data_IF_314042587198
#
_entry.id   IF_314042587198
#
_cell.length_a   1.000
_cell.length_b   1.000
_cell.length_c   1.000
_cell.angle_alpha   90.00
_cell.angle_beta   90.00
_cell.angle_gamma   90.00
#
_symmetry.space_group_name_H-M   'P 1'
#
loop_
_entity.id
_entity.type
_entity.pdbx_description
1 polymer ?
#
# COMPACT_ATOMS: atom_id res chain seq x y z
N UNK A 1 -10.50 7.95 12.22
CA UNK A 1 -10.09 7.54 13.33
C UNK A 1 -11.14 7.07 14.26
N UNK A 2 -12.18 6.91 14.71
CA UNK A 2 -12.88 6.47 15.32
C UNK A 2 -13.52 4.72 15.04
N UNK A 3 -13.81 5.05 13.98
CA UNK A 3 -14.69 3.49 13.63
C UNK A 3 -13.88 2.37 14.09
N UNK A 4 -12.37 2.59 14.22
CA UNK A 4 -11.45 1.35 14.62
C UNK A 4 -11.83 1.31 16.11
N UNK A 5 -11.61 2.04 16.69
CA UNK A 5 -11.19 2.43 18.05
C UNK A 5 -13.18 1.47 18.58
N UNK A 6 -14.10 1.76 17.80
CA UNK A 6 -15.49 1.60 18.15
C UNK A 6 -15.90 -0.59 18.00
N UNK A 7 -14.84 -0.77 16.89
CA UNK A 7 -14.79 -2.14 16.79
C UNK A 7 -14.28 -2.79 17.58
N UNK A 8 -12.89 -2.75 18.02
CA UNK A 8 -11.88 -3.51 18.82
C UNK A 8 -12.62 -2.64 20.25
N UNK A 9 -13.64 -1.52 21.07
CA UNK A 9 -14.54 -1.57 21.98
C UNK A 9 -15.72 -2.72 21.92
N UNK A 10 -16.36 -2.78 20.78
CA UNK A 10 -17.13 -4.40 20.94
C UNK A 10 -16.40 -5.77 20.61
N UNK A 11 -15.37 -5.82 20.44
CA UNK A 11 -14.83 -6.96 20.10
C UNK A 11 -14.31 -7.52 21.81
N UNK A 12 -13.42 -6.69 22.05
CA UNK A 12 -13.47 -6.52 23.96
C UNK A 12 -14.56 -6.79 24.88
N UNK A 13 -15.93 -6.24 24.69
CA UNK A 13 -16.74 -6.28 25.09
C UNK A 13 -17.08 -7.47 25.17
N UNK A 14 -17.31 -8.04 23.80
CA UNK A 14 -18.12 -9.76 23.69
C UNK A 14 -17.16 -10.47 23.93
N UNK A 15 -15.82 -10.63 24.10
CA UNK A 15 -14.88 -11.63 24.39
C UNK A 15 -15.44 -11.65 25.99
N UNK A 16 -14.83 -11.01 26.73
CA UNK A 16 -15.07 -10.89 28.36
C UNK A 16 -16.24 -11.36 28.83
N UNK A 17 -17.60 -10.73 27.87
CA UNK A 17 -19.09 -11.54 27.90
C UNK A 17 -19.06 -13.03 27.87
N UNK A 18 -18.35 -13.58 26.69
CA UNK A 18 -18.36 -15.04 26.53
C UNK A 18 -17.31 -15.60 27.84
N UNK A 19 -16.13 -14.99 28.02
CA UNK A 19 -15.17 -15.33 28.95
C UNK A 19 -15.79 -15.26 30.57
N UNK A 20 -17.15 -14.56 30.81
CA UNK A 20 -17.49 -14.58 31.52
C UNK A 20 -18.30 -15.54 31.80
N UNK A 21 -19.60 -15.75 30.88
CA UNK A 21 -20.32 -17.05 30.56
C UNK A 21 -19.66 -18.26 30.91
N UNK A 22 -18.95 -18.50 30.33
CA UNK A 22 -18.48 -19.85 29.75
C UNK A 22 -16.96 -20.08 30.77
N UNK A 23 -16.49 -19.54 31.60
CA UNK A 23 -15.40 -19.43 32.28
C UNK A 23 -15.44 -18.60 33.93
N UNK A 24 -16.90 -19.43 34.74
CA UNK A 24 -16.54 -18.54 35.71
C UNK A 24 -15.64 -18.95 36.97
N UNK A 25 -15.19 -20.06 36.67
CA UNK A 25 -14.23 -20.32 37.71
C UNK A 25 -12.76 -20.51 37.49
N UNK A 26 -12.24 -20.11 36.35
CA UNK A 26 -10.92 -19.84 35.94
C UNK A 26 -10.66 -18.83 36.66
N UNK A 27 -9.01 -19.48 37.62
CA UNK A 27 -8.32 -18.64 38.41
C UNK A 27 -8.01 -17.04 37.90
N UNK A 28 -7.96 -16.27 38.50
CA UNK A 28 -7.46 -14.61 37.32
C UNK A 28 -6.05 -14.96 36.19
N UNK A 29 -5.43 -15.78 37.23
CA UNK A 29 -4.07 -15.59 36.24
C UNK A 29 -3.96 -16.74 34.86
N UNK A 30 -5.08 -17.63 35.19
CA UNK A 30 -5.32 -18.44 33.56
C UNK A 30 -6.07 -17.33 32.29
N UNK A 31 -7.31 -16.68 32.98
CA UNK A 31 -7.84 -15.85 31.99
C UNK A 31 -6.75 -14.91 31.77
N UNK A 32 -5.71 -14.23 32.16
CA UNK A 32 -4.88 -13.41 31.90
C UNK A 32 -3.67 -13.91 31.14
N UNK A 33 -3.13 -14.84 31.31
CA UNK A 33 -2.50 -15.71 29.97
C UNK A 33 -3.07 -16.19 28.65
N UNK A 34 -4.01 -16.68 29.18
CA UNK A 34 -5.14 -16.86 27.83
C UNK A 34 -5.14 -15.89 26.87
N UNK A 35 -5.59 -14.60 27.70
CA UNK A 35 -5.68 -13.08 27.55
C UNK A 35 -4.88 -12.42 26.36
N UNK A 36 -3.43 -12.86 26.84
CA UNK A 36 -1.90 -12.34 26.77
C UNK A 36 -1.60 -13.44 25.03
N UNK A 37 -1.97 -14.89 25.36
CA UNK A 37 -1.89 -15.71 24.54
C UNK A 37 -2.61 -15.42 23.01
N UNK A 38 -3.72 -15.31 22.93
CA UNK A 38 -4.99 -14.72 22.33
C UNK A 38 -5.02 -13.66 21.43
N UNK A 39 -4.36 -12.24 22.33
CA UNK A 39 -3.87 -11.29 21.94
C UNK A 39 -2.69 -10.99 21.07
N UNK A 40 -1.34 -11.85 21.17
CA UNK A 40 -0.39 -12.10 20.97
C UNK A 40 -0.96 -12.84 19.46
N UNK A 41 -1.82 -14.00 19.27
CA UNK A 41 -1.70 -14.69 18.15
C UNK A 41 -2.71 -13.92 17.46
N UNK A 42 -3.82 -13.06 17.75
CA UNK A 42 -5.07 -12.22 17.15
C UNK A 42 -3.13 -11.16 16.33
N UNK A 43 -2.23 -10.51 17.12
CA UNK A 43 -1.39 -9.30 16.96
C UNK A 43 -0.49 -10.11 15.60
N UNK A 44 -0.65 -11.42 15.53
CA UNK A 44 0.51 -12.20 14.62
C UNK A 44 -0.83 -12.49 13.43
N UNK A 45 -2.39 -12.44 13.31
CA UNK A 45 -3.11 -12.46 12.60
C UNK A 45 -3.79 -11.44 11.73
N UNK A 46 -3.47 -10.15 12.50
CA UNK A 46 -3.69 -8.60 12.01
C UNK A 46 -2.75 -8.51 10.79
N UNK A 47 -2.72 -8.16 9.84
CA UNK A 47 -1.52 -7.69 8.78
C UNK A 47 -1.79 -6.71 10.07
N UNK A 48 -0.32 -6.74 10.43
CA UNK A 48 0.60 -4.93 10.57
C UNK A 48 0.47 -4.48 8.97
N UNK A 49 -0.08 -3.23 9.21
CA UNK A 49 0.15 -2.03 7.90
C UNK A 49 1.78 -1.91 7.83
N UNK A 50 2.84 -3.31 8.10
CA UNK A 50 4.25 -3.17 8.01
C UNK A 50 4.18 -2.23 6.80
N UNK A 51 4.94 -1.15 6.83
CA UNK A 51 5.34 -0.25 5.97
C UNK A 51 6.23 -1.72 5.27
N UNK A 52 5.88 -1.66 4.16
CA UNK A 52 6.52 -3.12 3.04
C UNK A 52 7.82 -2.88 2.93
N UNK A 53 9.05 -3.39 3.37
CA UNK A 53 9.93 -3.92 2.93
C UNK A 53 9.13 -4.85 1.71
N UNK A 54 8.85 -4.43 0.50
CA UNK A 54 8.73 -5.31 -0.47
C UNK A 54 9.67 -5.51 -0.55
N UNK A 55 10.30 -7.36 -0.51
CA UNK A 55 11.09 -7.74 -1.64
C UNK A 55 11.26 -7.30 -2.81
N UNK A 56 11.65 -6.33 -3.33
CA UNK A 56 11.15 -5.98 -4.91
C UNK A 56 11.47 -7.34 -5.55
N UNK A 57 10.76 -8.09 -6.25
CA UNK A 57 10.61 -9.07 -7.20
C UNK A 57 10.97 -8.25 -7.87
N UNK A 58 11.91 -7.34 -8.48
CA UNK A 58 11.87 -6.82 -9.49
C UNK A 58 11.81 -7.25 -10.73
N UNK A 59 10.53 -6.83 -11.46
CA UNK A 59 9.91 -7.46 -12.75
C UNK A 59 11.32 -6.97 -13.91
N UNK A 60 11.66 -8.79 -14.24
CA UNK A 60 13.08 -8.57 -15.05
C UNK A 60 12.23 -8.85 -16.70
N UNK A 61 12.24 -7.64 -17.15
CA UNK A 61 11.46 -7.76 -18.46
C UNK A 61 11.17 -6.09 -19.17
N UNK A 62 10.36 -6.05 -20.05
CA UNK A 62 10.18 -4.63 -20.97
C UNK A 62 9.35 -4.11 -19.70
N UNK A 63 9.64 -3.28 -19.58
CA UNK A 63 9.58 -2.03 -18.09
C UNK A 63 9.03 -0.91 -19.28
N UNK A 64 7.74 -0.04 -18.89
CA UNK A 64 7.31 1.24 -18.80
C UNK A 64 7.34 1.99 -17.71
N UNK A 65 7.21 3.48 -18.03
CA UNK A 65 7.19 4.46 -16.93
C UNK A 65 5.79 4.81 -17.31
N UNK A 66 4.90 4.92 -16.54
CA UNK A 66 3.43 6.19 -16.66
C UNK A 66 3.81 7.37 -15.77
N UNK A 67 3.33 8.28 -16.50
CA UNK A 67 2.89 9.72 -15.30
C UNK A 67 2.20 9.41 -15.08
N UNK A 68 1.17 9.61 -13.65
CA UNK A 68 0.26 10.02 -13.00
C UNK A 68 0.35 11.32 -12.25
N UNK A 69 -0.75 11.95 -12.57
CA UNK A 69 -0.71 13.93 -12.14
C UNK A 69 -2.36 13.68 -11.64
N UNK A 70 -2.77 14.46 -11.16
CA UNK A 70 -3.66 15.12 -9.97
C UNK A 70 -3.98 14.42 -9.50
N UNK A 71 -2.79 13.46 -8.56
CA UNK A 71 -2.84 12.84 -6.96
C UNK A 71 -3.23 13.78 -6.17
N UNK A 72 -4.45 12.98 -5.56
CA UNK A 72 -4.65 13.96 -4.11
C UNK A 72 -3.11 14.11 -3.03
N UNK A 73 -3.51 15.16 -2.60
CA UNK A 73 -1.97 15.59 -1.93
C UNK A 73 -1.56 14.73 -0.85
N UNK A 74 -2.86 13.93 -0.48
CA UNK A 74 -2.14 13.15 1.17
C UNK A 74 -2.06 11.67 0.50
N UNK A 75 -2.18 11.24 -0.71
CA UNK A 75 -1.91 10.31 -1.68
C UNK A 75 -0.47 9.25 -1.25
N UNK A 76 -0.07 8.11 -0.93
CA UNK A 76 1.32 7.51 -0.22
C UNK A 76 2.07 6.76 -1.47
N UNK A 77 2.93 6.10 -1.39
CA UNK A 77 3.51 5.61 -2.95
C UNK A 77 3.13 4.48 -2.37
N UNK A 78 2.61 3.52 -1.26
CA UNK A 78 2.11 2.56 -0.59
C UNK A 78 0.68 2.61 -1.57
N UNK A 79 -0.14 3.53 -1.65
CA UNK A 79 -1.27 3.77 -1.96
C UNK A 79 -1.27 3.16 -3.86
N UNK A 80 -0.58 3.97 -4.30
CA UNK A 80 -0.42 4.15 -5.49
C UNK A 80 0.11 2.64 -6.18
N UNK A 81 1.35 1.84 -5.68
CA UNK A 81 1.59 0.99 -5.69
C UNK A 81 0.63 -0.23 -5.43
N UNK A 82 0.21 -0.17 -4.82
CA UNK A 82 -1.45 -1.57 -4.19
C UNK A 82 -2.35 -0.37 -5.54
N UNK A 83 -2.93 0.43 -5.84
CA UNK A 83 -3.44 0.68 -7.48
C UNK A 83 -3.22 0.35 -8.72
N UNK A 84 -1.62 0.47 -8.78
CA UNK A 84 -1.22 -0.02 -10.38
C UNK A 84 -0.90 -1.49 -10.60
N UNK A 85 -0.80 -2.41 -8.73
CA UNK A 85 -0.20 -3.48 -8.72
C UNK A 85 -1.56 -4.46 -9.28
N UNK A 86 -2.73 -3.57 -9.61
CA UNK A 86 -3.96 -4.94 -10.17
C UNK A 86 -3.82 -5.07 -11.32
N UNK A 87 -3.09 -4.57 -11.81
CA UNK A 87 -2.51 -4.06 -13.20
C UNK A 87 -1.69 -4.97 -14.18
N UNK A 88 -0.60 -5.10 -13.33
CA UNK A 88 0.43 -6.04 -13.07
C UNK A 88 1.82 -5.83 -12.40
N UNK A 89 2.73 -6.02 -12.20
CA UNK A 89 3.94 -6.24 -11.46
C UNK A 89 4.40 -4.68 -11.65
N UNK A 90 4.39 -3.32 -10.65
CA UNK A 90 5.03 -2.16 -10.32
C UNK A 90 6.38 -2.47 -9.32
N UNK A 91 7.87 -2.09 -10.41
CA UNK A 91 8.89 -2.06 -10.05
C UNK A 91 9.01 -1.10 -9.14
N UNK A 92 8.93 0.40 -9.56
CA UNK A 92 9.57 1.46 -8.56
C UNK A 92 7.94 2.80 -8.73
N UNK A 93 7.66 3.25 -7.69
CA UNK A 93 7.03 4.38 -7.55
C UNK A 93 7.43 5.84 -7.29
N UNK A 94 7.66 6.73 -7.81
CA UNK A 94 8.28 8.23 -7.33
C UNK A 94 7.55 9.26 -7.38
N UNK A 95 6.96 9.30 -5.98
CA UNK A 95 6.13 11.01 -5.72
C UNK A 95 6.67 12.15 -5.64
N UNK A 96 6.77 12.92 -6.46
CA UNK A 96 7.20 13.79 -6.72
C UNK A 96 6.95 15.44 -5.67
N UNK A 97 7.81 15.47 -4.87
CA UNK A 97 7.30 16.83 -3.32
C UNK A 97 8.25 17.82 -3.76
N UNK A 98 7.90 18.91 -3.76
CA UNK A 98 8.29 20.22 -3.68
C UNK A 98 9.53 20.27 -2.58
N UNK A 99 10.81 20.25 -3.28
CA UNK A 99 11.79 20.61 -2.15
C UNK A 99 11.90 21.91 -1.72
N UNK A 100 11.30 23.01 -1.49
CA UNK A 100 11.53 23.86 -0.92
C UNK A 100 10.10 24.15 0.38
N UNK A 101 9.00 23.79 -0.54
CA UNK A 101 7.37 23.67 0.81
C UNK A 101 7.39 22.63 1.55
N UNK A 102 8.01 21.69 0.97
CA UNK A 102 7.91 19.67 1.65
C UNK A 102 6.69 19.45 1.08
N UNK A 103 5.57 20.32 0.36
CA UNK A 103 4.17 19.90 -0.27
C UNK A 103 4.02 19.40 -1.65
N UNK A 104 3.47 18.39 -1.69
CA UNK A 104 2.93 17.17 -2.29
C UNK A 104 2.55 18.00 -3.67
N UNK A 105 3.45 17.93 -5.14
CA UNK A 105 2.98 18.65 -6.45
C UNK A 105 1.80 17.85 -6.92
N UNK A 106 1.42 16.69 -6.86
CA UNK A 106 0.08 16.03 -6.87
C UNK A 106 0.30 15.54 -8.20
N UNK A 107 1.55 15.23 -8.11
CA UNK A 107 1.66 14.06 -9.85
C UNK A 107 2.81 12.99 -9.39
N UNK A 108 3.37 12.18 -9.83
CA UNK A 108 4.42 11.29 -9.98
C UNK A 108 4.59 9.95 -10.64
N UNK A 109 5.61 9.72 -10.98
CA UNK A 109 5.99 8.81 -11.85
C UNK A 109 6.01 6.90 -11.39
N UNK A 110 5.36 6.09 -11.74
CA UNK A 110 5.32 4.98 -11.71
C UNK A 110 5.85 3.84 -12.72
N UNK A 111 6.98 2.94 -12.41
CA UNK A 111 7.33 1.78 -13.47
C UNK A 111 7.00 0.84 -13.40
N UNK A 112 6.21 0.17 -13.80
CA UNK A 112 5.62 -1.22 -13.86
C UNK A 112 5.88 -2.31 -15.36
N UNK A 113 5.38 -2.95 -15.61
CA UNK A 113 5.88 -4.20 -16.57
C UNK A 113 5.13 -2.87 -17.62
N UNK A 114 5.61 -3.32 -19.43
CA UNK A 114 4.63 -2.64 -20.73
C UNK A 114 3.62 -3.00 -20.51
N UNK A 115 3.28 -4.44 -20.19
CA UNK A 115 1.53 -5.17 -20.39
C UNK A 115 0.99 -4.31 -19.43
N UNK A 116 1.17 -4.39 -18.53
CA UNK A 116 0.39 -3.51 -17.13
C UNK A 116 0.16 -2.22 -17.40
N UNK A 117 1.69 -1.71 -17.76
CA UNK A 117 1.23 -0.04 -18.05
C UNK A 117 0.22 0.56 -19.22
N UNK A 118 0.25 -0.63 -20.12
CA UNK A 118 -0.92 -0.04 -21.64
C UNK A 118 -2.09 0.00 -21.01
N UNK A 119 -2.49 -1.52 -19.84
CA UNK A 119 -3.66 -1.83 -19.30
C UNK A 119 -4.05 -0.35 -18.25
N UNK A 120 -3.74 -0.32 -16.98
CA UNK A 120 -3.59 0.54 -16.37
C UNK A 120 -3.62 2.12 -16.91
N UNK A 121 -3.33 2.65 -18.24
CA UNK A 121 -2.77 3.94 -18.31
C UNK A 121 -4.74 4.03 -19.43
N UNK A 122 -5.20 2.83 -20.03
CA UNK A 122 -6.80 2.79 -20.72
C UNK A 122 -7.97 2.60 -19.42
N UNK A 123 -7.44 2.31 -17.95
CA UNK A 123 -8.23 1.81 -17.11
C UNK A 123 -8.40 3.13 -16.21
N UNK A 124 -7.16 3.43 -15.72
CA UNK A 124 -6.93 4.58 -14.27
C UNK A 124 -6.63 5.96 -15.13
N UNK A 125 -6.92 6.04 -16.65
CA UNK A 125 -7.14 7.12 -16.85
C UNK A 125 -8.56 7.99 -17.00
N UNK A 126 -8.62 9.05 -16.29
CA UNK A 126 -9.97 9.89 -15.81
C UNK A 126 -10.81 9.20 -15.21
N UNK A 127 -9.82 8.06 -14.26
CA UNK A 127 -10.21 7.49 -12.81
C UNK A 127 -10.77 8.28 -11.78
N UNK A 128 -11.03 8.82 -11.02
CA UNK A 128 -11.81 8.93 -9.86
C UNK A 128 -11.02 8.51 -8.52
N UNK A 129 -10.43 9.02 -7.75
CA UNK A 129 -9.55 8.45 -6.73
C UNK A 129 -9.56 9.90 -5.45
N UNK A 130 -10.25 9.53 -4.79
CA UNK A 130 -10.28 10.28 -3.37
C UNK A 130 -11.24 12.15 -3.55
N UNK A 131 -12.25 12.05 -4.45
CA UNK A 131 -12.57 12.83 -5.18
C UNK A 131 -11.59 13.73 -6.25
N UNK A 132 -10.71 13.15 -6.67
CA UNK A 132 -9.65 14.02 -7.92
C UNK A 132 -9.63 12.73 -8.73
N UNK A 133 -9.61 13.30 -10.23
CA UNK A 133 -9.23 12.70 -11.58
C UNK A 133 -8.10 12.24 -11.85
N UNK A 134 -7.77 11.08 -11.71
CA UNK A 134 -6.30 11.00 -12.07
C UNK A 134 -6.12 10.95 -13.50
N UNK A 135 -4.94 11.27 -14.19
CA UNK A 135 -4.31 11.73 -14.96
C UNK A 135 -3.19 10.88 -15.55
N UNK A 136 -3.00 9.57 -16.35
CA UNK A 136 -2.40 8.99 -16.60
C UNK A 136 -2.14 8.92 -18.23
N UNK A 137 -0.25 8.76 -18.23
CA UNK A 137 -0.50 8.74 -19.90
C UNK A 137 1.05 8.47 -19.14
N UNK A 138 1.43 7.52 -20.58
CA UNK A 138 3.23 7.19 -20.64
C UNK A 138 4.10 8.39 -20.43
N UNK A 139 5.00 7.97 -19.85
CA UNK A 139 5.77 8.89 -19.16
C UNK A 139 7.11 8.86 -20.25
N UNK A 140 7.54 10.32 -20.84
CA UNK A 140 8.83 10.26 -21.37
C UNK A 140 9.70 9.82 -20.44
N UNK A 141 10.65 8.83 -20.03
CA UNK A 141 11.66 8.73 -19.41
C UNK A 141 12.83 9.05 -20.19
N UNK A 142 13.72 10.29 -19.36
CA UNK A 142 15.05 10.24 -20.32
C UNK A 142 16.26 9.38 -19.84
N UNK A 143 15.78 8.33 -18.48
CA UNK A 143 16.47 7.60 -18.23
C UNK A 143 16.77 6.03 -19.08
N UNK A 144 16.37 5.92 -20.79
CA UNK A 144 16.58 4.96 -21.51
C UNK A 144 18.16 4.92 -22.03
N UNK A 145 18.73 6.56 -21.27
CA UNK A 145 19.93 6.36 -22.27
C UNK A 145 21.11 5.81 -21.08
N UNK A 146 20.84 5.27 -20.15
CA UNK A 146 21.87 4.62 -19.17
C UNK A 146 21.92 3.16 -19.00
N UNK A 147 20.78 2.43 -20.05
CA UNK A 147 21.11 1.02 -20.51
C UNK A 147 22.37 0.34 -21.11
N UNK A 148 22.45 1.38 -21.83
CA UNK A 148 23.78 1.16 -23.05
C UNK A 148 24.94 1.40 -22.98
N UNK A 149 25.36 1.81 -21.86
CA UNK A 149 26.73 1.96 -21.58
C UNK A 149 27.70 0.28 -20.51
N UNK A 150 26.85 -0.55 -20.33
CA UNK A 150 27.75 -1.57 -19.84
C UNK A 150 27.69 -3.07 -20.29
N UNK A 151 27.58 -3.16 -21.94
CA UNK A 151 28.38 -4.31 -22.12
C UNK A 151 29.12 -3.64 -24.05
N UNK A 152 30.37 -3.23 -23.01
CA UNK A 152 31.49 -3.53 -23.75
C UNK A 152 33.13 -2.60 -23.00
N UNK A 153 33.14 -4.46 -22.11
CA UNK A 153 34.73 -4.18 -22.23
C UNK A 153 35.47 -6.03 -22.88
#
# INVERSE_FOLDING_TARGET
MQKSFLIVLIVAIVGAFVLFQFAPTLPAYIAFVAGVIVTSLIFKLVPETSSSHVTEEQYVGPTMTLYVGNLPYRVHEGEVKVLFGEFGPVNSVRLVRDRKTGRRKGFGFVEMSESGAQKAMVKLNDYSFQERTLKVREAKTQDSEAADRTTEE
#
